data_IF_277258337856
#
_entry.id   IF_277258337856
#
_cell.length_a   1.000
_cell.length_b   1.000
_cell.length_c   1.000
_cell.angle_alpha   90.00
_cell.angle_beta   90.00
_cell.angle_gamma   90.00
#
_symmetry.space_group_name_H-M   'P 1'
#
loop_
_entity.id
_entity.type
_entity.pdbx_description
1 polymer ?
#
# COMPACT_ATOMS: atom_id res chain seq x y z
N UNK A 1 -18.59 -3.86 30.24
CA UNK A 1 -18.41 -2.59 28.94
C UNK A 1 -17.43 -2.61 28.59
N UNK A 2 -17.70 -3.65 26.94
CA UNK A 2 -16.00 -3.39 26.33
C UNK A 2 -16.85 -4.71 25.19
N UNK A 3 -17.61 -3.80 24.53
CA UNK A 3 -18.33 -4.25 22.98
C UNK A 3 -17.06 -4.26 21.86
N UNK A 4 -17.11 -5.18 21.23
CA UNK A 4 -16.06 -5.05 20.66
C UNK A 4 -16.53 -4.34 19.18
N UNK A 5 -15.74 -3.58 18.67
CA UNK A 5 -16.14 -2.84 18.01
C UNK A 5 -16.70 -3.50 16.24
N UNK A 6 -17.77 -3.38 15.13
CA UNK A 6 -18.47 -4.10 14.96
C UNK A 6 -17.22 -4.08 13.43
N UNK A 7 -16.03 -4.94 13.05
CA UNK A 7 -15.17 -5.12 12.54
C UNK A 7 -16.11 -4.58 10.94
N UNK A 8 -15.87 -3.55 10.75
CA UNK A 8 -16.00 -2.57 9.51
C UNK A 8 -16.30 -3.34 8.01
N UNK A 9 -17.94 -3.45 7.35
CA UNK A 9 -17.63 -3.94 6.46
C UNK A 9 -16.77 -4.27 5.15
N UNK A 10 -16.40 -5.46 5.27
CA UNK A 10 -15.34 -6.16 4.05
C UNK A 10 -15.49 -5.58 2.36
N UNK A 11 -16.27 -4.57 2.34
CA UNK A 11 -16.71 -3.97 1.16
C UNK A 11 -15.64 -2.85 0.94
N UNK A 12 -14.82 -2.26 1.76
CA UNK A 12 -13.89 -1.10 1.89
C UNK A 12 -12.53 -1.44 1.95
N UNK A 13 -12.17 -2.42 0.75
CA UNK A 13 -10.88 -2.62 0.39
C UNK A 13 -10.10 -1.55 -0.49
N UNK A 14 -10.12 -0.54 0.23
CA UNK A 14 -9.19 0.87 -0.83
C UNK A 14 -8.01 0.21 -1.87
N UNK A 15 -7.82 0.74 -2.88
CA UNK A 15 -6.50 0.24 -3.09
C UNK A 15 -5.55 1.43 -2.48
N UNK A 16 -4.44 0.66 -2.63
CA UNK A 16 -3.13 1.05 -1.92
C UNK A 16 -2.31 2.11 -2.26
N UNK A 17 -2.39 3.26 -1.92
CA UNK A 17 -1.20 4.36 -2.10
C UNK A 17 0.14 4.07 -2.51
N UNK A 18 0.44 4.83 -3.86
CA UNK A 18 1.60 4.47 -4.12
C UNK A 18 2.42 5.39 -3.14
N UNK A 19 4.06 5.04 -2.49
CA UNK A 19 4.25 5.77 -1.78
C UNK A 19 4.92 7.17 -2.79
N UNK A 20 4.81 8.32 -2.00
CA UNK A 20 5.47 9.50 -2.77
C UNK A 20 6.89 9.49 -3.16
N UNK A 21 7.45 10.19 -3.96
CA UNK A 21 8.82 9.73 -4.93
C UNK A 21 9.78 10.72 -3.45
N UNK A 22 10.83 10.60 -3.01
CA UNK A 22 11.79 11.55 -1.96
C UNK A 22 12.31 12.36 -3.15
N UNK A 23 12.27 13.61 -2.89
CA UNK A 23 12.90 14.84 -3.04
C UNK A 23 14.58 14.56 -2.99
N UNK A 24 15.37 15.31 -3.80
CA UNK A 24 16.66 15.02 -3.93
C UNK A 24 16.97 16.10 -2.61
N UNK A 25 16.33 16.90 -2.25
CA UNK A 25 16.92 17.77 -1.00
C UNK A 25 16.76 16.60 0.49
N UNK A 26 16.30 15.70 -0.05
CA UNK A 26 15.96 14.35 1.37
C UNK A 26 17.22 13.42 1.10
N UNK A 27 18.05 13.45 -0.04
CA UNK A 27 19.07 12.74 -0.02
C UNK A 27 19.45 13.82 0.77
N UNK A 28 20.53 13.04 1.63
CA UNK A 28 22.01 13.74 2.24
C UNK A 28 23.10 13.59 1.24
N UNK A 29 23.15 13.05 0.46
CA UNK A 29 24.08 13.24 -0.44
C UNK A 29 25.68 13.00 -0.61
N UNK A 30 25.71 12.37 0.90
CA UNK A 30 27.01 12.03 1.55
C UNK A 30 27.42 10.53 1.52
N UNK A 31 26.46 9.55 1.46
CA UNK A 31 25.72 8.42 1.82
C UNK A 31 25.42 7.87 3.00
N UNK A 32 24.50 8.60 3.32
CA UNK A 32 23.86 8.11 4.54
C UNK A 32 23.06 6.67 4.61
N UNK A 33 23.55 6.02 5.96
CA UNK A 33 22.62 4.99 5.72
C UNK A 33 21.69 4.60 6.86
N UNK A 34 20.05 4.34 6.31
CA UNK A 34 19.70 3.71 4.87
C UNK A 34 19.57 5.00 4.37
N UNK A 35 20.02 5.33 2.84
CA UNK A 35 19.01 5.65 1.88
C UNK A 35 18.03 6.33 1.70
N UNK A 36 17.72 7.00 1.55
CA UNK A 36 15.90 7.63 1.44
C UNK A 36 15.62 7.03 -0.13
N UNK A 37 16.89 6.95 -0.85
CA UNK A 37 16.15 5.94 -2.10
C UNK A 37 15.94 4.35 -1.37
N UNK A 38 16.54 3.98 -0.72
CA UNK A 38 16.48 2.53 -0.37
C UNK A 38 15.49 2.32 0.41
N UNK A 39 14.93 3.65 1.45
CA UNK A 39 14.17 3.15 1.71
C UNK A 39 13.13 3.58 0.80
N UNK A 40 12.75 4.39 -0.18
CA UNK A 40 11.72 4.42 -1.23
C UNK A 40 11.30 2.78 -1.65
N UNK A 41 12.30 2.50 -2.56
CA UNK A 41 12.98 1.45 -2.65
C UNK A 41 11.88 -0.10 -2.17
N UNK A 42 12.08 -0.01 -0.97
CA UNK A 42 11.57 -0.98 -0.24
C UNK A 42 10.04 -0.75 0.08
N UNK A 43 10.01 0.89 0.29
CA UNK A 43 7.81 0.96 0.21
C UNK A 43 7.08 0.66 -1.23
N UNK A 44 7.98 0.67 -2.51
CA UNK A 44 7.87 1.35 -3.32
C UNK A 44 7.38 -1.37 -4.00
N UNK A 45 8.69 -1.63 -3.33
CA UNK A 45 8.05 -2.95 -3.17
C UNK A 45 6.85 -3.74 -2.74
N UNK A 46 6.97 -3.01 -1.62
CA UNK A 46 5.36 -3.66 -0.37
C UNK A 46 4.17 -3.08 -1.20
N UNK A 47 4.22 -1.80 -1.94
CA UNK A 47 3.05 -1.25 -2.37
C UNK A 47 2.78 -2.07 -3.50
N UNK A 48 3.62 -2.44 -4.51
CA UNK A 48 3.51 -3.07 -5.63
C UNK A 48 2.76 -4.69 -5.18
N UNK A 49 3.66 -5.21 -4.07
CA UNK A 49 2.69 -6.15 -3.80
C UNK A 49 1.45 -6.12 -3.21
N UNK A 50 0.83 -5.33 -2.17
CA UNK A 50 -0.20 -5.15 -1.44
C UNK A 50 -1.15 -4.46 -3.05
N UNK A 51 -0.78 -4.21 -4.30
CA UNK A 51 -1.39 -3.51 -5.18
C UNK A 51 -1.92 -4.95 -6.01
N UNK A 52 -1.04 -5.81 -5.86
CA UNK A 52 -0.98 -7.02 -6.82
C UNK A 52 -2.32 -8.07 -6.33
N UNK A 53 -2.16 -7.58 -4.63
CA UNK A 53 -3.31 -8.72 -3.78
C UNK A 53 -5.11 -7.84 -3.93
N UNK A 54 -4.86 -6.69 -3.94
CA UNK A 54 -5.64 -6.04 -3.92
C UNK A 54 -6.22 -6.09 -5.35
N UNK A 55 -5.43 -6.27 -6.89
CA UNK A 55 -6.32 -6.50 -7.65
C UNK A 55 -6.53 -7.83 -8.28
N UNK A 56 -6.01 -8.53 -7.45
CA UNK A 56 -6.69 -10.12 -7.47
C UNK A 56 -8.02 -10.24 -6.34
N UNK A 57 -8.30 -9.22 -5.63
CA UNK A 57 -9.48 -9.51 -4.71
C UNK A 57 -10.55 -8.75 -5.69
N UNK A 58 -10.21 -7.78 -6.58
CA UNK A 58 -10.96 -6.43 -7.16
C UNK A 58 -11.75 -7.36 -8.07
N UNK A 59 -10.74 -8.27 -8.89
CA UNK A 59 -11.45 -9.25 -10.19
C UNK A 59 -12.14 -9.73 -9.69
N UNK A 60 -12.21 -10.64 -8.34
CA UNK A 60 -13.31 -11.69 -7.88
C UNK A 60 -14.37 -10.69 -7.38
N UNK A 61 -14.53 -9.56 -6.68
CA UNK A 61 -15.54 -8.41 -6.93
C UNK A 61 -16.38 -8.04 -7.83
N UNK A 62 -15.38 -7.80 -8.76
CA UNK A 62 -16.03 -7.29 -10.20
C UNK A 62 -16.80 -8.75 -10.85
N UNK A 63 -16.26 -9.89 -10.80
CA UNK A 63 -17.11 -11.00 -11.28
C UNK A 63 -18.19 -11.55 -10.40
N UNK A 64 -18.37 -11.09 -9.02
CA UNK A 64 -18.89 -11.36 -7.90
C UNK A 64 -20.57 -10.23 -8.18
N UNK A 65 -20.57 -9.20 -8.83
CA UNK A 65 -21.52 -8.18 -8.81
C UNK A 65 -21.88 -8.15 -10.25
N UNK A 66 -21.35 -8.99 -11.20
CA UNK A 66 -22.02 -8.84 -12.39
C UNK A 66 -22.72 -10.41 -13.11
N UNK A 67 -23.26 -10.81 -11.71
CA UNK A 67 -23.93 -11.85 -11.61
C UNK A 67 -25.32 -12.08 -10.90
#
# INVERSE_FOLDING_TARGET
MSEPLPVGDDDFDPMPEAPEVPSDDMCCGSGCDPCIWDIYNAAVQDYRRKLADWQAREAVRHTRQEG
#
